data_IF_094929714382
#
_entry.id   IF_094929714382
#
_cell.length_a   1.000
_cell.length_b   1.000
_cell.length_c   1.000
_cell.angle_alpha   90.00
_cell.angle_beta   90.00
_cell.angle_gamma   90.00
#
_symmetry.space_group_name_H-M   'P 1'
#
loop_
_entity.id
_entity.type
_entity.pdbx_description
1 polymer ?
#
# COMPACT_ATOMS: atom_id res chain seq x y z
N UNK A 1 13.86 21.80 14.07
CA UNK A 1 12.78 22.80 14.35
C UNK A 1 11.77 21.64 14.80
N UNK A 2 10.69 21.15 16.21
CA UNK A 2 9.77 20.98 16.08
C UNK A 2 8.54 22.05 15.83
N UNK A 3 7.84 21.33 15.17
CA UNK A 3 6.76 22.79 14.91
C UNK A 3 5.36 22.18 15.60
N UNK A 4 5.06 22.44 16.49
CA UNK A 4 3.83 21.51 17.06
C UNK A 4 2.36 21.58 16.29
N UNK A 5 1.87 21.93 15.01
CA UNK A 5 1.52 21.80 14.49
C UNK A 5 1.50 20.52 13.64
N UNK A 6 3.03 20.20 13.07
CA UNK A 6 3.30 19.28 12.45
C UNK A 6 2.87 17.54 13.43
N UNK A 7 1.90 17.26 13.17
CA UNK A 7 1.30 16.07 13.83
C UNK A 7 1.98 14.83 13.37
N UNK A 8 2.19 14.25 12.07
CA UNK A 8 3.14 13.34 11.34
C UNK A 8 4.08 13.97 10.64
N UNK A 9 5.37 13.41 10.71
CA UNK A 9 6.16 13.68 9.80
C UNK A 9 7.40 13.00 9.65
N UNK A 10 9.07 13.09 9.51
CA UNK A 10 9.83 12.48 9.42
C UNK A 10 10.17 11.23 10.26
N UNK A 11 9.96 11.47 11.37
CA UNK A 11 10.32 10.90 12.86
C UNK A 11 9.57 9.48 12.76
N UNK A 12 8.74 8.84 12.08
CA UNK A 12 7.91 8.01 12.15
C UNK A 12 7.51 7.25 11.06
N UNK A 13 8.53 7.32 9.84
CA UNK A 13 8.26 6.55 8.81
C UNK A 13 6.69 6.86 8.30
N UNK A 14 6.11 7.39 8.38
CA UNK A 14 4.70 7.47 7.98
C UNK A 14 4.47 7.36 7.01
N UNK A 15 3.16 7.01 6.26
CA UNK A 15 2.78 6.89 4.56
C UNK A 15 2.61 8.72 4.19
N UNK A 16 2.19 9.48 5.03
CA UNK A 16 2.02 10.89 4.64
C UNK A 16 2.23 11.87 6.07
N UNK A 17 2.81 12.80 5.45
CA UNK A 17 2.77 14.08 6.67
C UNK A 17 1.80 14.71 6.72
N UNK A 18 1.42 15.03 8.10
CA UNK A 18 -0.18 15.57 8.78
C UNK A 18 0.49 16.93 9.40
N UNK A 19 -0.47 18.06 8.92
CA UNK A 19 -0.17 19.11 9.43
C UNK A 19 -1.64 19.80 9.78
N UNK A 20 -1.70 20.26 11.38
CA UNK A 20 -3.38 20.90 12.11
C UNK A 20 -3.29 22.31 11.04
N UNK A 21 -4.06 22.57 11.05
CA UNK A 21 -4.85 23.64 10.58
C UNK A 21 -5.35 24.36 11.58
N UNK A 22 -6.53 23.51 11.99
CA UNK A 22 -7.55 24.02 13.58
C UNK A 22 -7.69 22.86 14.00
N UNK A 23 -8.48 22.83 15.24
CA UNK A 23 -8.76 21.68 16.16
C UNK A 23 -9.72 20.92 15.11
N UNK A 24 -10.41 21.23 14.52
CA UNK A 24 -11.38 20.31 13.63
C UNK A 24 -10.72 19.83 12.12
N UNK A 25 -9.70 20.15 11.44
CA UNK A 25 -9.07 19.97 10.39
C UNK A 25 -8.02 19.83 10.28
N UNK A 26 -7.21 19.14 10.19
CA UNK A 26 -5.89 18.84 9.53
C UNK A 26 -5.54 18.38 8.29
N UNK A 27 -4.33 18.97 7.48
CA UNK A 27 -4.26 18.00 5.93
C UNK A 27 -3.37 17.25 6.30
N UNK A 28 -3.38 16.19 5.04
CA UNK A 28 -2.79 15.42 4.61
C UNK A 28 -1.92 15.90 3.71
N UNK A 29 -0.57 15.37 3.43
CA UNK A 29 -0.20 15.56 2.22
C UNK A 29 1.12 14.67 2.01
N UNK A 30 1.01 14.01 0.71
CA UNK A 30 1.57 12.91 -0.21
C UNK A 30 2.03 13.50 -1.31
N UNK A 31 2.72 12.96 -1.67
CA UNK A 31 3.82 12.64 -3.09
C UNK A 31 4.48 11.64 -3.48
N UNK A 32 3.88 10.94 -4.78
CA UNK A 32 4.11 9.73 -5.31
C UNK A 32 3.79 9.23 -6.82
N UNK A 33 5.48 9.01 -7.13
CA UNK A 33 5.28 8.64 -8.53
C UNK A 33 6.49 7.49 -8.54
N UNK A 34 5.89 7.09 -9.73
CA UNK A 34 7.13 6.46 -10.58
C UNK A 34 7.25 5.92 -12.23
N UNK A 35 8.24 4.92 -12.60
CA UNK A 35 7.62 4.77 -13.91
C UNK A 35 6.93 3.50 -14.12
N UNK A 36 6.59 3.73 -15.73
CA UNK A 36 5.72 2.97 -16.29
C UNK A 36 5.87 1.52 -15.33
N UNK A 37 4.65 0.44 -15.17
CA UNK A 37 4.85 -1.05 -14.86
C UNK A 37 3.66 -1.78 -15.66
N UNK A 38 3.15 -1.15 -16.46
CA UNK A 38 2.12 -1.71 -17.55
C UNK A 38 3.01 -0.86 -18.76
N UNK A 39 2.42 -1.32 -19.80
CA UNK A 39 2.53 -0.95 -21.39
C UNK A 39 1.47 -0.08 -21.97
N UNK A 40 0.01 0.00 -21.58
CA UNK A 40 -0.87 0.69 -21.88
C UNK A 40 -0.54 2.23 -20.99
N UNK A 41 -0.38 3.08 -21.24
CA UNK A 41 -0.69 4.65 -21.08
C UNK A 41 -1.79 4.82 -20.00
N UNK A 42 -2.87 5.10 -20.86
CA UNK A 42 -4.25 5.09 -19.45
C UNK A 42 -4.36 4.47 -18.37
N UNK A 43 -3.93 3.40 -18.58
CA UNK A 43 -3.56 2.37 -17.12
C UNK A 43 -2.47 2.42 -16.21
N UNK A 44 -1.38 2.92 -17.01
CA UNK A 44 -0.63 3.14 -16.23
C UNK A 44 -0.64 4.46 -15.16
N UNK A 45 -1.68 5.57 -15.95
CA UNK A 45 -1.74 6.65 -15.55
C UNK A 45 -3.54 6.38 -14.19
N UNK A 46 -3.94 5.29 -14.54
CA UNK A 46 -4.89 4.84 -13.65
C UNK A 46 -3.80 4.22 -12.46
N UNK A 47 -2.91 3.39 -12.37
CA UNK A 47 -2.38 3.05 -11.34
C UNK A 47 -1.40 3.98 -10.81
N UNK A 48 -0.80 4.44 -11.84
CA UNK A 48 -0.15 5.56 -10.62
C UNK A 48 -0.90 6.67 -9.57
N UNK A 49 -2.03 7.43 -9.95
CA UNK A 49 -2.83 8.05 -9.54
C UNK A 49 -3.76 6.97 -8.07
N UNK A 50 -4.09 5.76 -8.13
CA UNK A 50 -4.40 4.70 -7.43
C UNK A 50 -3.51 4.58 -6.29
N UNK A 51 -2.36 4.46 -6.64
CA UNK A 51 -1.27 4.54 -5.59
C UNK A 51 -0.92 5.65 -4.52
N UNK A 52 -0.73 6.80 -5.94
CA UNK A 52 -0.46 7.98 -4.95
C UNK A 52 -1.56 8.83 -3.68
N UNK A 53 -3.25 8.17 -4.27
CA UNK A 53 -4.52 8.31 -3.54
C UNK A 53 -3.97 7.21 -2.13
N UNK A 54 -3.58 6.20 -2.48
CA UNK A 54 -3.72 5.27 -0.96
C UNK A 54 -3.01 5.96 -0.14
N UNK A 55 -2.17 6.62 0.57
CA UNK A 55 -1.42 6.85 1.42
C UNK A 55 -2.52 7.93 2.25
N UNK A 56 -3.28 8.90 1.59
CA UNK A 56 -4.34 9.51 2.63
C UNK A 56 -5.46 8.70 3.04
N UNK A 57 -6.11 7.31 2.26
CA UNK A 57 -6.44 6.40 3.13
C UNK A 57 -5.88 5.81 4.27
N UNK A 58 -4.74 5.37 3.95
CA UNK A 58 -3.76 4.99 5.07
C UNK A 58 -3.99 5.75 6.11
N UNK A 59 -3.75 7.04 5.71
CA UNK A 59 -4.08 8.09 7.53
C UNK A 59 -5.28 8.29 7.82
N UNK A 60 -6.28 7.81 7.26
CA UNK A 60 -7.44 8.02 7.68
C UNK A 60 -8.42 9.19 6.85
N UNK A 61 -7.57 9.98 6.24
CA UNK A 61 -8.26 11.02 5.44
C UNK A 61 -8.80 11.16 4.16
N UNK A 62 -9.18 11.72 3.59
CA UNK A 62 -10.00 11.65 2.44
C UNK A 62 -9.69 12.38 1.77
N UNK A 63 -9.13 12.36 0.31
CA UNK A 63 -8.35 12.70 -1.21
C UNK A 63 -9.43 13.63 -1.27
N UNK A 64 -9.00 15.23 -1.50
CA UNK A 64 -9.31 16.38 -2.03
C UNK A 64 -9.02 17.10 -3.05
N UNK A 65 -7.89 17.36 -3.32
CA UNK A 65 -6.86 18.19 -4.34
C UNK A 65 -5.77 17.23 -4.71
N UNK A 66 -5.48 17.07 -5.75
CA UNK A 66 -4.06 16.67 -6.58
C UNK A 66 -3.05 17.67 -8.00
N UNK A 67 -2.28 17.39 -7.73
CA UNK A 67 -1.46 17.91 -8.41
C UNK A 67 -0.22 17.02 -9.33
N UNK A 68 -0.36 16.77 -11.49
CA UNK A 68 0.41 15.57 -11.03
C UNK A 68 1.80 16.14 -11.56
N UNK A 69 2.44 15.30 -11.34
CA UNK A 69 3.45 15.30 -11.52
C UNK A 69 4.35 14.27 -12.63
N UNK A 70 4.69 15.06 -13.65
CA UNK A 70 4.96 14.20 -14.87
C UNK A 70 6.70 14.09 -15.41
N UNK A 71 7.10 13.11 -15.86
CA UNK A 71 8.56 13.22 -16.35
C UNK A 71 8.35 12.69 -17.40
N UNK A 72 8.72 12.98 -18.92
CA UNK A 72 8.70 12.29 -20.03
C UNK A 72 9.80 13.00 -20.95
N UNK A 73 10.38 11.60 -21.70
CA UNK A 73 11.36 11.73 -22.69
C UNK A 73 10.82 12.50 -24.15
N UNK A 74 11.36 13.07 -24.48
CA UNK A 74 11.21 14.52 -25.40
C UNK A 74 10.48 13.06 -26.55
N UNK A 75 10.99 12.03 -27.07
CA UNK A 75 10.55 10.92 -28.06
C UNK A 75 9.07 10.28 -27.39
N UNK A 76 8.52 10.54 -26.27
CA UNK A 76 7.12 9.93 -26.00
C UNK A 76 6.10 10.51 -26.71
N UNK A 77 4.75 10.02 -27.30
CA UNK A 77 4.02 10.58 -28.26
C UNK A 77 3.17 11.36 -27.56
N UNK A 78 2.51 12.65 -27.82
CA UNK A 78 1.56 13.66 -27.15
C UNK A 78 0.63 12.41 -27.34
N UNK A 79 -0.31 11.64 -27.60
CA UNK A 79 -1.45 10.93 -27.45
C UNK A 79 -0.76 9.80 -26.25
N UNK A 80 0.54 9.21 -26.10
CA UNK A 80 0.45 8.65 -24.65
C UNK A 80 0.54 9.22 -23.60
N UNK A 81 1.12 10.70 -23.53
CA UNK A 81 1.17 11.69 -22.22
C UNK A 81 -0.05 12.15 -21.88
N UNK A 82 -0.76 11.93 -23.05
CA UNK A 82 -2.36 12.30 -23.20
C UNK A 82 -3.49 11.43 -22.11
N UNK A 83 -2.94 9.86 -22.73
CA UNK A 83 -3.66 9.03 -21.85
C UNK A 83 -3.06 8.38 -20.85
N UNK A 84 -1.74 8.85 -20.38
CA UNK A 84 -1.53 8.79 -18.77
C UNK A 84 -2.26 9.62 -18.09
N UNK A 85 -2.19 10.99 -18.20
CA UNK A 85 -3.13 12.38 -17.67
C UNK A 85 -4.57 11.72 -17.77
N UNK A 86 -4.98 11.16 -18.92
CA UNK A 86 -6.58 10.78 -19.02
C UNK A 86 -6.62 9.71 -17.63
N UNK A 87 -6.10 8.75 -17.47
CA UNK A 87 -6.03 7.65 -16.84
C UNK A 87 -5.94 8.21 -15.11
N UNK A 88 -4.83 8.99 -14.83
CA UNK A 88 -4.75 9.59 -13.57
C UNK A 88 -6.66 10.15 -13.10
N UNK A 89 -6.60 11.34 -14.04
CA UNK A 89 -7.81 12.04 -13.73
C UNK A 89 -8.89 11.11 -13.87
N UNK A 90 -9.37 10.40 -14.52
CA UNK A 90 -9.90 9.01 -14.34
C UNK A 90 -10.21 8.55 -12.70
N UNK A 91 -9.10 8.03 -12.17
CA UNK A 91 -8.95 7.45 -10.75
C UNK A 91 -8.84 8.59 -10.11
N UNK A 92 -8.65 10.27 -9.83
CA UNK A 92 -9.07 11.11 -9.33
C UNK A 92 -10.64 11.62 -9.22
N UNK A 93 -11.45 11.51 -10.60
CA UNK A 93 -12.72 11.74 -10.11
C UNK A 93 -13.05 10.34 -9.20
N UNK A 94 -12.93 9.43 -9.82
CA UNK A 94 -13.28 8.02 -8.81
C UNK A 94 -13.19 8.65 -7.39
N UNK A 95 -12.27 8.66 -7.09
CA UNK A 95 -11.94 9.01 -6.01
C UNK A 95 -12.62 10.33 -4.89
N UNK A 96 -13.26 11.02 -5.72
CA UNK A 96 -14.22 12.53 -5.51
C UNK A 96 -12.90 13.59 -4.93
N UNK A 97 -11.38 13.51 -6.00
CA UNK A 97 -10.43 14.13 -5.82
C UNK A 97 -10.16 15.12 -6.93
N UNK A 98 -10.15 16.71 -6.80
CA UNK A 98 -9.97 17.57 -7.98
C UNK A 98 -8.25 17.61 -8.28
N UNK A 99 -8.10 17.54 -9.86
CA UNK A 99 -6.83 17.32 -10.07
C UNK A 99 -6.78 19.09 -10.66
N UNK A 100 -6.08 19.99 -10.07
CA UNK A 100 -6.12 21.73 -9.85
C UNK A 100 -5.02 21.88 -10.89
N UNK A 101 -3.67 21.06 -11.41
CA UNK A 101 -2.94 21.15 -12.44
C UNK A 101 -1.71 20.31 -12.48
N UNK A 102 -0.21 21.13 -12.42
CA UNK A 102 0.72 19.74 -12.05
C UNK A 102 1.41 20.36 -12.61
N UNK A 103 2.74 20.10 -12.65
CA UNK A 103 4.29 20.11 -13.29
C UNK A 103 4.88 19.65 -14.01
N UNK A 104 5.14 19.65 -15.22
CA UNK A 104 5.89 18.63 -16.36
C UNK A 104 7.37 19.06 -16.75
N UNK A 105 8.46 17.84 -16.67
CA UNK A 105 9.46 18.04 -16.83
C UNK A 105 10.10 16.92 -17.60
N UNK A 106 11.03 17.42 -18.63
CA UNK A 106 11.87 16.54 -19.15
C UNK A 106 13.05 15.49 -18.67
N UNK A 107 12.72 14.38 -18.65
CA UNK A 107 13.36 13.05 -18.38
C UNK A 107 13.90 12.08 -19.30
N UNK A 108 14.80 11.40 -19.07
CA UNK A 108 15.11 10.51 -19.98
C UNK A 108 14.02 8.52 -19.55
N UNK A 109 13.46 8.77 -18.95
CA UNK A 109 12.53 7.55 -18.03
C UNK A 109 11.08 8.34 -18.19
N UNK A 110 9.97 8.24 -18.90
CA UNK A 110 8.77 8.61 -18.14
C UNK A 110 8.30 7.99 -16.62
N UNK A 111 7.65 9.06 -16.08
CA UNK A 111 7.48 8.58 -14.61
C UNK A 111 6.18 9.57 -14.35
N UNK A 112 4.93 9.19 -13.41
CA UNK A 112 4.01 9.92 -13.80
C UNK A 112 3.53 9.71 -12.22
N UNK A 113 2.53 10.11 -11.74
CA UNK A 113 1.66 10.12 -10.24
C UNK A 113 1.33 11.93 -9.87
N UNK A 114 1.15 11.29 -8.58
CA UNK A 114 0.50 12.84 -7.88
C UNK A 114 1.28 13.19 -6.34
N UNK A 115 0.92 14.56 -6.15
CA UNK A 115 1.13 15.41 -5.39
C UNK A 115 -0.34 15.01 -4.88
N UNK A 116 -0.77 14.89 -3.88
CA UNK A 116 -2.31 14.91 -3.15
C UNK A 116 -2.84 15.32 -1.66
N UNK A 117 -3.31 15.87 -2.00
CA UNK A 117 -3.82 17.03 -0.28
C UNK A 117 -5.04 16.15 0.04
N UNK A 118 -5.00 15.70 1.36
CA UNK A 118 -6.43 14.91 2.19
C UNK A 118 -6.74 16.01 3.43
N UNK A 119 -7.65 15.70 3.71
CA UNK A 119 -8.15 16.65 5.08
C UNK A 119 -8.52 15.26 5.85
N UNK A 120 -8.09 14.90 6.89
CA UNK A 120 -8.98 14.45 8.57
C UNK A 120 -9.34 15.11 9.76
N UNK A 121 -10.01 14.65 10.45
CA UNK A 121 -9.94 15.48 12.18
C UNK A 121 -8.87 14.99 12.52
N UNK A 122 -8.50 15.82 13.24
CA UNK A 122 -6.94 15.90 13.94
C UNK A 122 -7.03 14.69 14.95
N UNK A 123 -8.55 14.07 15.73
CA UNK A 123 -8.41 13.20 16.70
C UNK A 123 -8.44 11.67 16.09
N UNK A 124 -8.74 11.84 14.37
CA UNK A 124 -8.80 10.13 13.58
C UNK A 124 -8.00 10.34 12.82
N UNK A 125 -6.73 10.81 13.06
CA UNK A 125 -5.61 10.43 12.43
C UNK A 125 -5.59 9.10 12.69
N UNK A 126 -5.02 7.64 11.54
CA UNK A 126 -4.32 6.61 11.28
C UNK A 126 -3.21 7.05 11.30
N UNK A 127 -2.02 6.19 12.01
CA UNK A 127 -0.58 6.19 11.51
C UNK A 127 -0.61 4.55 11.51
N UNK A 128 0.85 4.26 10.97
CA UNK A 128 1.90 2.97 10.92
C UNK A 128 1.87 2.73 12.20
N UNK A 129 2.08 3.49 12.92
CA UNK A 129 2.36 2.97 14.69
C UNK A 129 1.35 3.14 15.61
N UNK A 130 1.33 2.54 16.89
CA UNK A 130 0.46 2.46 17.35
C UNK A 130 -0.72 0.90 17.79
N UNK A 131 -0.06 -0.37 17.23
CA UNK A 131 -0.68 -1.64 17.43
C UNK A 131 -0.15 -1.88 18.90
N UNK A 132 -1.15 -2.69 19.17
CA UNK A 132 -1.33 -3.55 20.51
C UNK A 132 -0.97 -4.82 20.98
N UNK A 133 -0.40 -5.12 21.87
CA UNK A 133 -0.38 -6.76 22.58
C UNK A 133 -2.32 -7.00 21.99
N UNK A 134 -2.60 -8.32 21.55
CA UNK A 134 -3.98 -8.51 21.30
C UNK A 134 -4.55 -8.32 20.24
N UNK A 135 -3.77 -7.35 19.49
CA UNK A 135 -4.48 -6.91 18.28
C UNK A 135 -3.94 -8.42 17.19
N UNK A 136 -4.82 -8.34 16.29
CA UNK A 136 -4.74 -8.75 14.92
C UNK A 136 -4.47 -7.72 13.63
N UNK A 137 -3.64 -8.62 12.45
CA UNK A 137 -3.99 -7.56 11.53
C UNK A 137 -4.79 -8.20 10.54
N UNK A 138 -5.52 -6.99 9.70
CA UNK A 138 -6.21 -7.15 8.53
C UNK A 138 -5.44 -6.98 7.90
N UNK A 139 -5.38 -7.75 6.14
CA UNK A 139 -4.64 -7.12 5.05
C UNK A 139 -6.19 -7.24 3.82
N UNK A 140 -6.58 -5.92 3.49
CA UNK A 140 -7.50 -5.15 2.42
C UNK A 140 -7.35 -6.25 0.81
N UNK A 141 -6.00 -6.25 0.44
CA UNK A 141 -5.80 -6.78 -0.59
C UNK A 141 -4.87 -8.12 -0.93
N UNK A 142 -5.23 -8.67 -2.03
CA UNK A 142 -4.18 -9.75 -1.82
C UNK A 142 -2.63 -9.34 -2.37
N UNK A 143 -1.72 -10.41 -2.42
CA UNK A 143 -0.40 -10.00 -2.79
C UNK A 143 -0.08 -11.15 -3.41
N UNK A 144 1.11 -10.52 -4.27
CA UNK A 144 1.97 -11.14 -4.99
C UNK A 144 1.75 -10.24 -6.85
N UNK A 145 1.64 -8.91 -6.63
CA UNK A 145 1.83 -8.34 -7.60
C UNK A 145 3.26 -7.89 -7.96
N UNK A 146 4.11 -7.83 -7.25
CA UNK A 146 5.85 -7.75 -7.85
C UNK A 146 5.99 -9.04 -8.88
N UNK A 147 5.57 -10.00 -8.35
CA UNK A 147 6.12 -11.67 -8.81
C UNK A 147 5.33 -11.73 -9.94
N UNK A 148 3.70 -11.51 -10.19
CA UNK A 148 3.18 -11.41 -11.32
C UNK A 148 3.27 -10.34 -12.67
N UNK A 149 3.86 -8.78 -11.81
CA UNK A 149 4.72 -8.28 -13.02
C UNK A 149 5.56 -8.27 -13.36
N UNK A 150 6.72 -9.18 -13.02
CA UNK A 150 8.15 -9.94 -13.39
C UNK A 150 7.45 -11.39 -14.38
N UNK A 151 6.32 -12.00 -13.76
CA UNK A 151 5.86 -12.91 -14.85
C UNK A 151 5.28 -12.10 -16.01
N UNK A 152 4.56 -11.24 -16.17
CA UNK A 152 3.94 -10.80 -17.01
C UNK A 152 4.87 -10.49 -18.29
N UNK A 153 6.41 -9.90 -17.68
CA UNK A 153 7.22 -9.70 -18.10
C UNK A 153 8.12 -10.49 -19.40
N UNK A 154 8.13 -11.42 -18.52
CA UNK A 154 8.29 -12.99 -19.18
C UNK A 154 7.17 -13.77 -20.17
N UNK A 155 5.92 -13.63 -20.33
CA UNK A 155 4.93 -13.82 -20.68
C UNK A 155 4.46 -15.43 -20.14
N UNK A 156 4.38 -15.95 -18.92
CA UNK A 156 4.45 -16.52 -18.03
C UNK A 156 3.25 -16.75 -17.65
N UNK A 157 2.23 -16.18 -17.34
CA UNK A 157 1.15 -15.82 -16.85
C UNK A 157 -0.48 -16.54 -17.84
N UNK A 158 -1.38 -16.29 -17.75
CA UNK A 158 -2.77 -16.38 -18.40
C UNK A 158 -2.90 -14.96 -19.06
N UNK A 159 -3.25 -14.76 -19.96
CA UNK A 159 -4.19 -13.29 -19.76
C UNK A 159 -4.99 -13.22 -18.89
N UNK A 160 -5.91 -14.02 -18.67
CA UNK A 160 -6.83 -13.56 -17.15
C UNK A 160 -6.31 -13.24 -15.94
N UNK A 161 -5.01 -13.58 -15.57
CA UNK A 161 -4.27 -13.38 -14.49
C UNK A 161 -3.13 -12.11 -14.29
N UNK A 162 -3.32 -11.58 -15.87
CA UNK A 162 -2.46 -10.30 -16.33
C UNK A 162 -3.92 -9.23 -15.91
N UNK A 163 -4.96 -9.54 -16.41
CA UNK A 163 -6.08 -8.73 -16.36
C UNK A 163 -6.61 -8.49 -15.07
N UNK A 164 -6.72 -9.39 -14.26
CA UNK A 164 -6.29 -8.99 -12.73
C UNK A 164 -5.74 -8.89 -12.26
N UNK A 165 -4.54 -8.87 -12.49
CA UNK A 165 -3.26 -7.70 -11.99
C UNK A 165 -4.04 -6.51 -12.09
N UNK A 166 -3.87 -6.26 -13.43
CA UNK A 166 -3.74 -4.88 -13.55
C UNK A 166 -5.37 -3.95 -13.29
N UNK A 167 -6.61 -4.79 -13.15
CA UNK A 167 -7.39 -4.56 -12.49
C UNK A 167 -7.00 -4.14 -10.99
N UNK A 168 -6.59 -4.54 -10.29
CA UNK A 168 -6.67 -4.81 -8.81
C UNK A 168 -5.73 -3.60 -8.74
N UNK A 169 -4.24 -3.27 -9.51
CA UNK A 169 -3.42 -2.37 -9.12
C UNK A 169 -4.14 -0.81 -9.21
N UNK A 170 -5.36 -1.10 -10.12
CA UNK A 170 -5.87 0.39 -10.58
C UNK A 170 -7.55 0.09 -9.67
N UNK A 171 -7.05 -0.70 -8.93
CA UNK A 171 -8.64 -0.02 -7.63
C UNK A 171 -8.08 0.44 -6.43
N UNK A 172 -8.67 1.72 -6.12
CA UNK A 172 -8.86 2.19 -5.08
C UNK A 172 -8.30 2.06 -3.67
N UNK A 173 -7.70 2.34 -2.53
CA UNK A 173 -8.41 1.74 -1.21
C UNK A 173 -9.50 2.73 -1.06
N UNK A 174 -10.20 3.25 -1.35
CA UNK A 174 -11.22 4.19 -1.13
C UNK A 174 -12.12 3.63 -0.22
N UNK A 175 -12.66 2.22 -0.54
CA UNK A 175 -13.98 1.84 0.15
C UNK A 175 -13.37 1.01 1.22
N UNK A 176 -12.12 0.29 1.23
CA UNK A 176 -10.96 0.08 2.53
C UNK A 176 -10.99 0.61 3.75
N UNK A 177 -10.48 1.90 3.17
CA UNK A 177 -10.46 3.16 3.82
C UNK A 177 -11.62 4.02 5.02
N UNK A 178 -12.68 3.56 4.00
CA UNK A 178 -14.38 4.06 4.38
C UNK A 178 -14.12 3.19 5.77
N UNK A 179 -14.24 1.53 5.23
CA UNK A 179 -14.52 0.88 5.95
C UNK A 179 -13.75 0.71 7.58
N UNK A 180 -12.75 1.11 7.46
CA UNK A 180 -11.54 1.57 8.40
C UNK A 180 -11.70 2.43 9.26
N UNK A 181 -12.51 3.75 8.63
CA UNK A 181 -12.50 4.75 9.37
C UNK A 181 -13.62 5.05 10.51
N UNK A 182 -14.88 3.81 9.59
CA UNK A 182 -16.19 3.31 10.43
C UNK A 182 -15.63 2.38 11.58
N UNK A 183 -14.72 1.50 11.17
CA UNK A 183 -14.23 0.39 12.29
C UNK A 183 -14.13 1.03 14.01
N UNK A 184 -14.08 0.51 14.85
CA UNK A 184 -13.98 0.69 15.99
C UNK A 184 -12.19 0.18 16.67
N UNK A 185 -11.29 1.02 17.18
CA UNK A 185 -10.40 0.58 17.91
C UNK A 185 -9.69 0.36 16.97
N UNK A 186 -9.26 1.03 15.74
CA UNK A 186 -8.14 0.79 14.93
C UNK A 186 -6.86 1.29 15.64
N UNK A 187 -6.05 1.05 16.27
CA UNK A 187 -4.51 1.42 16.46
C UNK A 187 -3.96 1.84 15.32
N UNK A 188 -3.83 0.88 14.63
CA UNK A 188 -2.48 1.22 13.01
C UNK A 188 -2.96 0.94 12.31
N UNK A 189 -2.58 1.59 10.81
CA UNK A 189 -2.75 1.80 9.96
C UNK A 189 -2.03 2.12 9.24
N UNK A 190 -1.64 1.17 8.18
CA UNK A 190 -0.38 1.74 6.48
C UNK A 190 -0.92 0.72 5.77
N UNK A 191 -0.96 1.33 3.96
CA UNK A 191 -0.43 0.63 3.15
C UNK A 191 0.43 -0.52 2.42
N UNK A 192 0.38 -1.42 1.91
CA UNK A 192 1.27 -2.09 1.68
C UNK A 192 1.44 -1.83 0.15
N UNK A 193 3.08 -1.26 -0.18
CA UNK A 193 3.53 -1.19 -1.22
C UNK A 193 5.14 -1.49 -1.24
N UNK A 194 5.99 -0.71 -1.87
CA UNK A 194 7.53 -1.41 -2.20
C UNK A 194 8.12 -2.33 -1.16
N UNK A 195 7.66 -1.50 -0.24
CA UNK A 195 8.36 -2.69 1.05
C UNK A 195 7.93 -3.88 1.18
N UNK A 196 6.88 -4.20 0.65
CA UNK A 196 6.34 -5.67 0.87
C UNK A 196 5.36 -5.36 2.01
N UNK A 197 4.83 -6.24 2.41
CA UNK A 197 3.98 -6.95 4.00
C UNK A 197 5.44 -6.95 4.91
N UNK A 198 6.80 -7.74 4.62
CA UNK A 198 6.89 -7.81 5.71
C UNK A 198 7.73 -6.17 6.16
N UNK A 199 8.29 -5.96 5.22
CA UNK A 199 8.46 -4.59 5.32
C UNK A 199 7.67 -3.21 6.04
N UNK A 200 6.20 -3.15 5.71
CA UNK A 200 5.36 -2.81 6.35
C UNK A 200 4.53 -2.89 7.64
N UNK A 201 4.68 -4.63 7.51
CA UNK A 201 4.72 -4.75 8.85
C UNK A 201 6.16 -5.03 10.51
N UNK A 202 7.55 -4.82 9.58
CA UNK A 202 8.52 -4.58 10.26
C UNK A 202 8.31 -2.65 11.14
N UNK A 203 7.78 -2.00 9.98
CA UNK A 203 7.96 -0.60 10.41
C UNK A 203 6.61 0.06 11.82
N UNK A 204 5.18 -0.84 11.09
CA UNK A 204 4.12 -1.05 12.62
C UNK A 204 5.11 -1.49 13.78
N UNK A 205 5.70 -2.64 13.38
CA UNK A 205 6.13 -3.17 14.95
C UNK A 205 7.48 -2.94 15.29
N UNK A 206 8.29 -2.02 14.80
CA UNK A 206 9.35 -0.95 15.38
C UNK A 206 9.11 -0.18 15.83
N UNK A 207 8.06 0.72 15.32
CA UNK A 207 6.90 2.36 15.62
C UNK A 207 6.38 1.78 16.94
N UNK A 208 6.03 0.81 17.30
CA UNK A 208 4.93 0.54 18.03
C UNK A 208 5.29 -0.20 19.61
N UNK A 209 6.70 -0.20 19.00
CA UNK A 209 7.41 -1.21 20.48
C UNK A 209 6.68 -2.39 20.66
N UNK A 210 6.81 -3.45 19.50
CA UNK A 210 5.69 -4.96 19.28
C UNK A 210 6.48 -5.83 18.69
N UNK A 211 6.13 -7.34 19.02
CA UNK A 211 6.39 -8.41 17.89
C UNK A 211 5.08 -8.24 17.17
N UNK A 212 5.38 -7.95 15.64
CA UNK A 212 3.84 -8.94 14.74
C UNK A 212 4.55 -10.46 14.50
N UNK A 213 3.70 -11.40 14.35
CA UNK A 213 3.62 -12.68 13.91
C UNK A 213 2.56 -12.37 12.49
N UNK A 214 3.45 -12.98 11.52
CA UNK A 214 2.58 -12.99 9.96
C UNK A 214 2.12 -14.79 10.40
N UNK A 215 1.27 -15.27 9.55
CA UNK A 215 1.17 -16.35 9.27
C UNK A 215 0.84 -16.41 7.98
N UNK A 216 1.87 -17.32 7.23
CA UNK A 216 2.10 -17.49 5.96
C UNK A 216 0.97 -18.33 5.23
N UNK A 217 0.70 -19.11 5.89
CA UNK A 217 -0.81 -20.07 5.26
C UNK A 217 -2.35 -19.08 5.10
N UNK A 218 -2.31 -17.81 5.61
CA UNK A 218 -3.59 -17.25 5.84
C UNK A 218 -3.43 -16.21 4.94
N UNK A 219 -2.38 -15.82 4.27
CA UNK A 219 -1.93 -14.61 3.09
C UNK A 219 -3.10 -15.01 2.01
N UNK A 220 -3.65 -13.78 2.00
CA UNK A 220 -4.35 -13.73 0.32
C UNK A 220 -3.48 -13.39 -0.73
N UNK A 221 -3.46 -14.13 -1.76
CA UNK A 221 -2.51 -13.95 -3.02
C UNK A 221 -3.64 -13.93 -4.00
N UNK A 222 -2.70 -13.09 -5.15
CA UNK A 222 -3.59 -13.40 -6.82
C UNK A 222 -3.40 -14.37 -7.27
N UNK A 223 -4.41 -15.06 -7.70
CA UNK A 223 -3.76 -16.05 -8.75
C UNK A 223 -2.54 -16.32 -9.61
N UNK A 224 -1.90 -17.72 -9.59
CA UNK A 224 -0.89 -18.08 -10.28
C UNK A 224 0.57 -17.39 -9.49
N UNK A 225 0.27 -16.15 -8.52
CA UNK A 225 1.29 -15.78 -7.29
C UNK A 225 1.92 -16.78 -6.89
N UNK A 226 1.40 -17.60 -6.54
CA UNK A 226 2.18 -18.94 -5.87
C UNK A 226 2.60 -19.81 -6.28
N UNK A 227 1.97 -20.03 -7.82
CA UNK A 227 3.26 -20.65 -8.71
C UNK A 227 4.24 -20.22 -9.36
N UNK A 228 3.92 -18.87 -9.84
CA UNK A 228 5.07 -18.37 -10.16
C UNK A 228 6.24 -18.13 -9.41
N UNK A 229 6.11 -17.98 -7.95
CA UNK A 229 7.24 -17.89 -6.94
C UNK A 229 7.89 -19.39 -6.27
N UNK A 230 7.24 -20.33 -6.63
CA UNK A 230 7.12 -21.27 -6.44
C UNK A 230 8.56 -22.00 -7.22
N UNK A 231 8.40 -21.29 -8.94
CA UNK A 231 8.65 -21.71 -10.25
C UNK A 231 10.42 -20.32 -9.98
N UNK A 232 10.55 -19.55 -8.94
CA UNK A 232 11.86 -18.87 -8.43
C UNK A 232 11.40 -17.83 -9.43
N UNK A 233 10.26 -17.41 -9.94
CA UNK A 233 10.04 -15.93 -10.47
C UNK A 233 9.43 -14.82 -9.57
N UNK A 234 11.10 -14.19 -8.74
CA UNK A 234 10.80 -13.69 -7.49
C UNK A 234 11.63 -12.23 -8.05
N UNK A 235 10.78 -10.97 -7.70
CA UNK A 235 11.46 -9.59 -8.24
C UNK A 235 12.58 -8.93 -7.54
N UNK A 236 13.50 -8.36 -8.21
CA UNK A 236 14.73 -8.19 -7.21
C UNK A 236 14.56 -7.00 -6.14
N UNK A 237 13.35 -6.69 -5.80
CA UNK A 237 12.86 -5.76 -4.83
C UNK A 237 12.61 -6.44 -3.49
N UNK A 238 11.72 -7.65 -3.68
CA UNK A 238 11.83 -9.07 -3.10
C UNK A 238 12.75 -9.10 -2.21
N UNK A 239 13.94 -9.57 -3.06
CA UNK A 239 16.02 -10.01 -1.85
C UNK A 239 15.93 -8.27 -1.25
N UNK A 240 15.78 -7.38 -1.94
CA UNK A 240 16.03 -6.59 -0.87
C UNK A 240 15.13 -5.99 0.56
N UNK A 241 13.88 -6.03 -0.08
CA UNK A 241 13.38 -6.13 1.17
C UNK A 241 13.61 -7.03 2.38
N UNK A 242 14.04 -8.63 2.04
CA UNK A 242 14.18 -9.57 3.07
C UNK A 242 15.55 -9.36 3.63
N UNK A 243 16.33 -8.58 3.03
CA UNK A 243 17.74 -8.20 3.28
C UNK A 243 17.65 -7.18 4.26
N UNK A 244 16.82 -5.66 4.07
CA UNK A 244 16.11 -5.22 5.36
C UNK A 244 15.52 -5.43 6.23
N UNK A 245 14.74 -6.71 6.48
CA UNK A 245 13.88 -7.26 7.35
C UNK A 245 14.58 -8.36 8.31
N UNK A 246 15.72 -8.83 7.67
CA UNK A 246 15.97 -10.03 8.06
C UNK A 246 16.72 -10.05 9.24
N UNK A 247 17.59 -8.50 9.61
CA UNK A 247 17.53 -8.43 11.01
C UNK A 247 17.05 -8.34 12.47
N UNK A 248 15.74 -8.61 11.58
CA UNK A 248 14.54 -7.82 13.09
C UNK A 248 13.72 -9.12 12.78
N UNK A 249 14.05 -10.32 11.43
CA UNK A 249 12.66 -11.20 11.66
C UNK A 249 13.11 -12.51 12.47
N UNK A 250 12.09 -13.14 13.08
CA UNK A 250 12.63 -14.89 13.23
C UNK A 250 11.41 -15.52 12.67
N UNK A 251 12.31 -16.65 11.53
CA UNK A 251 11.68 -17.38 10.71
C UNK A 251 11.32 -18.64 11.57
N UNK A 252 10.18 -19.36 11.81
CA UNK A 252 9.62 -19.98 12.73
C UNK A 252 9.82 -21.44 11.93
N UNK A 253 9.89 -22.61 12.17
CA UNK A 253 10.18 -23.76 11.72
C UNK A 253 8.65 -24.12 10.48
N UNK A 254 7.94 -23.99 11.13
CA UNK A 254 6.79 -23.97 9.92
C UNK A 254 6.74 -23.03 8.92
N UNK A 255 7.46 -22.34 8.85
CA UNK A 255 7.14 -21.01 7.71
C UNK A 255 7.66 -21.92 6.34
N UNK A 256 7.29 -21.76 5.27
CA UNK A 256 7.01 -22.30 3.86
C UNK A 256 7.69 -20.84 2.85
N UNK A 257 8.93 -21.14 2.22
CA UNK A 257 9.60 -20.02 1.67
C UNK A 257 8.82 -19.54 0.50
N UNK A 258 8.19 -20.39 0.25
CA UNK A 258 7.37 -19.38 -0.88
C UNK A 258 6.37 -18.50 -0.31
N UNK A 259 5.46 -18.60 0.94
CA UNK A 259 5.17 -17.29 1.35
C UNK A 259 5.86 -16.53 2.36
N UNK A 260 6.65 -17.01 2.54
CA UNK A 260 7.79 -15.52 2.99
C UNK A 260 8.58 -14.97 1.64
N UNK A 261 8.53 -15.65 1.05
CA UNK A 261 9.05 -14.47 -0.67
C UNK A 261 8.11 -13.39 -0.78
N UNK A 262 6.41 -13.97 -1.17
CA UNK A 262 5.85 -13.62 -1.01
C UNK A 262 5.42 -12.56 -0.42
N UNK A 263 5.30 -12.35 0.89
CA UNK A 263 5.31 -11.79 1.94
C UNK A 263 6.68 -10.38 1.98
N UNK A 264 7.69 -10.63 1.72
CA UNK A 264 8.89 -9.48 1.16
C UNK A 264 8.50 -9.24 -0.78
N UNK A 265 7.28 -9.76 -1.34
CA UNK A 265 7.24 -8.89 -2.24
C UNK A 265 6.93 -7.90 -2.45
N UNK A 266 7.37 -6.66 -3.41
CA UNK A 266 6.83 -5.60 -3.56
C UNK A 266 5.27 -5.68 -4.41
N UNK A 267 4.41 -4.34 -3.46
CA UNK A 267 3.79 -4.67 -4.61
C UNK A 267 2.98 -2.70 -5.05
N UNK A 268 2.33 -2.88 -5.94
CA UNK A 268 2.18 -1.32 -6.26
C UNK A 268 0.86 -1.48 -6.22
N UNK A 269 0.61 -0.47 -5.86
CA UNK A 269 -1.40 0.18 -5.23
C UNK A 269 -1.91 -1.10 -4.30
N UNK A 270 -0.90 -1.76 -3.36
CA UNK A 270 -1.26 -2.44 -2.48
C UNK A 270 -2.65 -2.36 -1.36
N UNK A 271 -2.95 -2.88 -0.47
CA UNK A 271 -3.97 -2.96 0.80
C UNK A 271 -3.60 -2.18 1.46
N UNK A 272 -4.85 -1.97 2.51
CA UNK A 272 -4.60 -1.69 3.95
C UNK A 272 -4.51 -2.54 4.62
N UNK A 273 -3.29 -2.37 5.57
CA UNK A 273 -2.73 -3.41 6.90
C UNK A 273 -3.23 -2.70 7.62
N UNK A 274 -4.14 -3.38 9.05
CA UNK A 274 -5.04 -2.38 9.59
C UNK A 274 -4.82 -3.57 11.08
N UNK A 275 -4.67 -2.96 12.11
CA UNK A 275 -4.14 -3.42 13.44
C UNK A 275 -5.30 -2.83 14.55
N UNK A 276 -5.96 -3.89 15.05
CA UNK A 276 -7.23 -3.69 16.04
C UNK A 276 -7.26 -4.74 16.66
N UNK A 277 -8.16 -4.52 18.21
CA UNK A 277 -8.60 -5.51 18.74
C UNK A 277 -9.07 -6.91 17.63
N UNK A 278 -9.26 -8.23 17.96
CA UNK A 278 -9.82 -9.40 17.30
C UNK A 278 -11.15 -9.41 17.15
N UNK A 279 -11.89 -8.54 18.20
CA UNK A 279 -13.58 -8.52 18.14
C UNK A 279 -13.84 -7.51 17.74
N UNK A 280 -13.19 -5.98 17.34
CA UNK A 280 -13.66 -5.40 16.41
C UNK A 280 -13.24 -5.49 14.56
N UNK A 281 -11.88 -6.25 14.66
CA UNK A 281 -11.69 -7.16 13.46
C UNK A 281 -12.57 -8.10 12.39
N UNK A 282 -13.63 -8.68 12.93
CA UNK A 282 -14.09 -9.42 12.52
C UNK A 282 -15.64 -8.87 12.27
N UNK A 283 -16.32 -7.84 12.59
CA UNK A 283 -17.23 -6.69 11.97
C UNK A 283 -16.65 -6.30 10.93
N UNK A 284 -15.06 -5.22 10.58
CA UNK A 284 -14.16 -5.03 9.77
C UNK A 284 -14.07 -6.15 8.55
N UNK A 285 -13.86 -7.28 8.91
CA UNK A 285 -13.17 -8.19 8.17
C UNK A 285 -14.57 -8.57 7.08
N UNK A 286 -16.12 -8.84 7.94
CA UNK A 286 -17.49 -9.25 6.99
C UNK A 286 -17.64 -7.94 6.37
N UNK A 287 -17.42 -6.35 6.52
CA UNK A 287 -18.14 -5.61 6.01
C UNK A 287 -16.65 -5.38 4.96
N UNK A 288 -15.69 -5.70 4.99
CA UNK A 288 -14.84 -5.56 3.96
C UNK A 288 -14.83 -6.68 2.96
N UNK A 289 -14.92 -7.79 3.02
CA UNK A 289 -15.66 -8.89 2.39
C UNK A 289 -16.74 -8.69 1.42
N UNK A 290 -17.62 -7.81 1.55
CA UNK A 290 -18.85 -7.76 0.91
C UNK A 290 -18.35 -7.03 -0.54
N UNK A 291 -17.01 -6.38 -0.62
CA UNK A 291 -16.24 -5.65 -1.89
C UNK A 291 -15.10 -6.16 -2.24
N UNK A 292 -14.77 -6.77 -0.96
CA UNK A 292 -12.83 -7.00 -1.07
C UNK A 292 -12.85 -8.52 -0.82
N UNK A 293 -13.32 -9.29 -1.45
CA UNK A 293 -14.13 -11.00 -0.43
C UNK A 293 -12.16 -11.62 -0.17
N UNK A 294 -11.36 -11.04 -0.90
CA UNK A 294 -10.01 -11.35 -0.30
C UNK A 294 -9.30 -10.90 0.88
N UNK A 295 -10.21 -9.98 1.85
CA UNK A 295 -9.78 -9.58 2.85
C UNK A 295 -9.65 -10.81 3.98
N UNK A 296 -8.33 -10.38 4.71
CA UNK A 296 -7.72 -11.58 5.33
C UNK A 296 -7.31 -11.10 6.95
N UNK A 297 -7.19 -11.72 8.04
CA UNK A 297 -6.11 -11.63 8.68
C UNK A 297 -5.09 -12.47 8.82
N UNK A 298 -3.91 -11.95 8.63
CA UNK A 298 -2.59 -12.23 8.37
C UNK A 298 -1.87 -12.51 9.46
N UNK A 299 -1.98 -12.39 10.50
CA UNK A 299 -1.14 -11.70 11.78
C UNK A 299 -1.80 -11.39 12.73
N UNK A 300 -1.21 -11.41 14.17
CA UNK A 300 -1.18 -11.11 15.30
C UNK A 300 0.06 -10.27 16.18
N UNK A 301 -0.51 -9.82 16.99
CA UNK A 301 0.53 -8.84 18.00
C UNK A 301 0.67 -8.71 19.62
N UNK A 302 2.10 -9.38 19.59
CA UNK A 302 2.32 -9.59 20.95
C UNK A 302 3.35 -8.70 21.57
N UNK A 303 3.25 -8.48 22.78
CA UNK A 303 4.27 -8.01 23.61
C UNK A 303 5.71 -8.13 22.81
N UNK A 304 6.33 -7.32 23.10
CA UNK A 304 7.97 -7.19 22.05
C UNK A 304 8.82 -8.31 22.54
N UNK A 305 9.17 -9.47 21.76
CA UNK A 305 9.85 -10.90 21.77
C UNK A 305 11.24 -10.37 21.24
N UNK A 306 12.40 -11.46 21.44
CA UNK A 306 13.91 -11.22 20.50
C UNK A 306 13.49 -10.44 19.08
N UNK A 307 12.77 -10.40 18.70
CA UNK A 307 12.23 -9.44 17.27
C UNK A 307 11.21 -8.97 17.33
N UNK A 308 10.90 -7.72 16.12
CA UNK A 308 10.16 -7.55 16.05
C UNK A 308 9.18 -8.09 15.17
N UNK A 309 9.67 -9.00 14.08
CA UNK A 309 8.58 -9.53 13.33
C UNK A 309 8.96 -11.28 13.70
N UNK A 310 8.33 -12.01 13.37
CA UNK A 310 8.10 -13.80 13.40
C UNK A 310 7.60 -13.69 12.09
N UNK A 311 7.47 -15.14 11.56
CA UNK A 311 7.03 -15.72 10.58
C UNK A 311 6.84 -16.89 10.71
N UNK A 312 5.85 -17.32 10.32
CA UNK A 312 5.05 -18.82 10.12
C UNK A 312 4.82 -19.85 8.98
#
# INVERSE_FOLDING_TARGET
>A
MSNPALLVGYDSSDDAAVYRVSDEVAVIETVDFFTPIVDDPYLFGQIAAANALSDVYAMGGEPKLAMNLLCVPNCLPKDDIRAILEGGHAKAVEAGCVIAGGHTIQDNEPKYGLCVTGFVHPDRILKNVGAQPGDVLVLTKPLGIGVLTTAIKADLISPAARDAVYAHMATLNKKAGNAVRSAKNVHACTDVTGFGLLGHSYEMASGSGVTIRLHGATLPLMDEARDMAEMGIIPAGAYRNMDYVKPHLTVLPTAQQVFLDLAADPQTSGGLLVALPREDAEPLLRELQTFAPWSAIVGEVSELRATALEFD
#
